data_IF_359464660198
#
_entry.id   IF_359464660198
#
_cell.length_a   1.000
_cell.length_b   1.000
_cell.length_c   1.000
_cell.angle_alpha   90.00
_cell.angle_beta   90.00
_cell.angle_gamma   90.00
#
_symmetry.space_group_name_H-M   'P 1'
#
loop_
_entity.id
_entity.type
_entity.pdbx_description
1 polymer ?
#
# COMPACT_ATOMS: atom_id res chain seq x y z
N UNK A 1 -12.11 12.38 4.33
CA UNK A 1 -11.95 10.86 4.00
C UNK A 1 -10.90 11.00 3.47
N UNK A 2 -9.77 10.22 3.69
CA UNK A 2 -8.41 9.92 2.90
C UNK A 2 -8.46 8.73 2.36
N UNK A 3 -8.16 8.74 1.36
CA UNK A 3 -7.58 7.48 0.59
C UNK A 3 -6.42 6.48 1.19
N UNK A 4 -5.92 5.70 1.30
CA UNK A 4 -4.36 4.97 1.75
C UNK A 4 -4.25 3.81 0.53
N UNK A 5 -3.49 3.77 0.52
CA UNK A 5 -2.71 2.69 -0.68
C UNK A 5 -1.22 2.37 0.48
N UNK A 6 -1.45 0.86 1.04
CA UNK A 6 -0.80 0.08 1.89
C UNK A 6 0.25 -0.43 1.00
N UNK A 7 1.66 -0.36 1.18
CA UNK A 7 2.76 -1.27 0.52
C UNK A 7 3.28 -2.52 1.46
N UNK A 8 2.95 -3.30 0.68
CA UNK A 8 2.76 -5.09 2.02
C UNK A 8 2.07 -5.00 2.58
N UNK A 9 1.54 -6.27 2.12
CA UNK A 9 0.34 -7.51 2.55
C UNK A 9 1.24 -8.38 3.50
N UNK A 10 1.04 -8.13 4.74
CA UNK A 10 1.63 -9.30 5.60
C UNK A 10 0.57 -9.20 6.91
N UNK A 11 0.97 -9.51 7.89
CA UNK A 11 -0.11 -9.52 9.25
C UNK A 11 0.25 -7.96 9.57
N UNK A 12 1.08 -6.99 9.69
CA UNK A 12 1.18 -6.03 9.89
C UNK A 12 0.11 -4.76 9.20
N UNK A 13 -0.05 -5.02 7.83
CA UNK A 13 -1.12 -4.97 7.13
C UNK A 13 -2.48 -4.38 7.38
N UNK A 14 -3.01 -5.42 8.33
CA UNK A 14 -4.62 -6.06 8.74
C UNK A 14 -4.28 -5.15 9.72
N UNK A 15 -3.08 -4.75 10.93
CA UNK A 15 -3.22 -3.79 12.17
C UNK A 15 -3.62 -2.44 11.52
N UNK A 16 -2.92 -2.38 10.01
CA UNK A 16 -2.80 -0.62 9.84
C UNK A 16 -4.15 -0.26 8.98
N UNK A 17 -4.64 -1.61 8.68
CA UNK A 17 -5.63 -1.24 8.13
C UNK A 17 -7.20 -0.78 8.96
N UNK A 18 -7.04 -1.73 10.25
CA UNK A 18 -8.00 -1.52 10.93
C UNK A 18 -7.51 0.18 11.54
N UNK A 19 -6.46 0.74 11.83
CA UNK A 19 -6.17 1.82 12.03
C UNK A 19 -7.24 2.91 11.57
N UNK A 20 -6.68 2.92 10.25
CA UNK A 20 -7.08 3.76 8.72
C UNK A 20 -8.78 3.55 9.40
N UNK A 21 -9.29 2.32 8.85
CA UNK A 21 -11.23 2.26 8.83
C UNK A 21 -11.59 2.68 10.24
N UNK A 22 -10.60 2.84 11.55
CA UNK A 22 -11.32 2.94 12.80
C UNK A 22 -11.29 5.16 12.68
N UNK A 23 -10.71 5.43 12.09
CA UNK A 23 -10.69 6.52 11.64
C UNK A 23 -11.78 7.63 10.66
N UNK A 24 -12.29 6.63 9.98
CA UNK A 24 -13.14 6.55 9.24
C UNK A 24 -12.59 6.97 7.46
N UNK A 25 -11.45 6.41 7.67
CA UNK A 25 -10.37 6.58 6.09
C UNK A 25 -10.33 5.76 5.71
N UNK A 26 -10.19 5.34 4.18
CA UNK A 26 -10.51 4.06 3.57
C UNK A 26 -9.27 3.63 2.87
N UNK A 27 -8.58 2.09 2.93
CA UNK A 27 -7.43 1.68 2.06
C UNK A 27 -8.14 1.24 0.99
N UNK A 28 -7.65 1.72 -0.35
CA UNK A 28 -8.02 1.49 -1.78
C UNK A 28 -7.33 0.66 -2.50
N UNK A 29 -5.88 0.10 -1.95
CA UNK A 29 -5.20 -0.77 -2.50
C UNK A 29 -3.82 -1.07 -1.05
N UNK A 30 -3.39 -2.33 -1.37
CA UNK A 30 -2.24 -3.18 -0.62
C UNK A 30 -1.36 -4.14 -1.87
N UNK A 31 -0.02 -3.05 -2.20
CA UNK A 31 0.67 -3.82 -2.94
C UNK A 31 1.91 -4.48 -2.37
N UNK A 32 2.52 -5.60 -2.95
CA UNK A 32 3.48 -6.31 -2.45
C UNK A 32 4.25 -7.14 -3.84
N UNK A 33 5.73 -7.21 -3.47
CA UNK A 33 6.42 -7.85 -4.29
C UNK A 33 6.13 -9.68 -4.75
N UNK A 34 5.20 -10.00 -3.75
CA UNK A 34 4.77 -11.08 -3.61
C UNK A 34 3.53 -11.24 -4.70
N UNK A 35 2.78 -10.53 -5.08
CA UNK A 35 1.97 -10.35 -5.99
C UNK A 35 2.88 -10.51 -7.53
N UNK A 36 1.84 -11.49 -8.73
CA UNK A 36 2.55 -10.83 -10.24
C UNK A 36 1.33 -10.24 -10.68
N UNK A 37 0.24 -10.10 -10.35
CA UNK A 37 -0.73 -9.83 -10.91
C UNK A 37 -1.95 -8.96 -9.92
N UNK A 38 -2.48 -7.80 -10.90
CA UNK A 38 -3.35 -7.13 -10.51
C UNK A 38 -5.03 -7.49 -9.73
N UNK A 39 -5.38 -7.99 -9.20
CA UNK A 39 -6.60 -8.12 -8.52
C UNK A 39 -7.46 -7.32 -7.33
N UNK A 40 -8.78 -7.97 -6.71
CA UNK A 40 -9.64 -6.84 -6.12
C UNK A 40 -10.08 -8.16 -5.52
N UNK A 41 -9.45 -7.64 -3.72
CA UNK A 41 -10.35 -8.89 -2.70
C UNK A 41 -10.40 -7.63 -1.70
N UNK A 42 -11.76 -7.94 -1.32
CA UNK A 42 -12.53 -7.41 -0.49
C UNK A 42 -12.51 -5.87 -0.41
N UNK A 43 -12.98 -5.56 -1.70
CA UNK A 43 -12.83 -4.33 -1.91
C UNK A 43 -11.60 -3.42 -1.97
N UNK A 44 -10.51 -3.93 -1.90
CA UNK A 44 -9.49 -3.74 -1.82
C UNK A 44 -8.53 -3.97 -2.98
N UNK A 45 -8.05 -3.45 -3.82
CA UNK A 45 -7.01 -3.50 -4.74
C UNK A 45 -5.96 -4.08 -5.04
N UNK A 46 -5.07 -5.36 -4.83
CA UNK A 46 -4.36 -5.81 -4.59
C UNK A 46 -3.28 -6.12 -5.53
N UNK A 47 -1.61 -6.02 -5.83
CA UNK A 47 -1.09 -6.38 -6.63
C UNK A 47 0.43 -6.21 -6.55
N UNK A 48 1.09 -6.15 -7.61
CA UNK A 48 3.12 -5.90 -7.74
C UNK A 48 2.92 -4.31 -7.22
N UNK A 49 4.04 -3.89 -6.47
CA UNK A 49 4.41 -2.66 -6.41
C UNK A 49 4.84 -1.99 -7.68
N UNK A 50 5.08 -2.19 -8.78
CA UNK A 50 4.86 -1.52 -10.15
C UNK A 50 3.22 -1.16 -10.64
N UNK A 51 2.35 -1.69 -10.08
CA UNK A 51 1.01 -0.86 -10.07
C UNK A 51 0.64 0.51 -9.56
N UNK A 52 1.75 0.96 -8.57
CA UNK A 52 1.36 1.96 -7.79
C UNK A 52 1.09 3.09 -8.27
N UNK A 53 2.15 3.19 -9.73
CA UNK A 53 1.73 4.98 -10.35
C UNK A 53 0.53 4.79 -11.29
N UNK A 54 0.03 3.65 -11.28
CA UNK A 54 -1.24 3.43 -12.20
C UNK A 54 -2.51 4.20 -10.90
N UNK A 55 -2.24 3.70 -9.47
CA UNK A 55 -3.08 3.38 -8.53
C UNK A 55 -3.10 5.15 -7.88
N UNK A 56 -2.00 6.09 -7.72
CA UNK A 56 -1.96 6.80 -7.61
C UNK A 56 -2.59 8.12 -7.95
N UNK A 57 -3.08 8.46 -7.10
CA UNK A 57 -4.24 10.06 -7.08
C UNK A 57 -3.62 11.24 -6.24
N UNK A 58 -3.90 12.54 -6.85
CA UNK A 58 -3.35 13.62 -5.79
C UNK A 58 -4.22 13.11 -4.57
N UNK A 59 -5.25 12.59 -3.95
CA UNK A 59 -5.67 12.76 -2.67
C UNK A 59 -5.28 11.27 -2.52
N UNK A 60 -4.56 10.47 -2.67
CA UNK A 60 -4.29 9.03 -2.07
C UNK A 60 -2.23 9.49 -0.65
N UNK A 61 -3.26 9.00 -0.16
CA UNK A 61 -1.65 8.53 0.78
C UNK A 61 -1.48 7.23 0.87
N UNK A 62 0.26 7.19 0.69
CA UNK A 62 0.94 6.10 0.90
C UNK A 62 1.54 5.54 2.24
N UNK A 63 1.10 4.11 2.61
CA UNK A 63 2.13 3.82 3.71
C UNK A 63 2.87 2.61 3.82
N UNK A 64 4.12 2.35 4.09
CA UNK A 64 4.86 1.44 4.05
C UNK A 64 4.53 0.56 5.29
N UNK A 65 3.55 -0.27 4.51
CA UNK A 65 3.32 -1.23 5.94
C UNK A 65 3.97 -2.55 6.35
N UNK A 66 5.14 -2.52 6.18
CA UNK A 66 6.73 -3.51 6.22
C UNK A 66 7.21 -3.47 7.70
N UNK A 67 7.07 -4.20 8.34
CA UNK A 67 8.00 -4.70 9.53
C UNK A 67 9.34 -4.49 9.37
N UNK A 68 9.47 -5.37 8.70
CA UNK A 68 11.74 -5.40 8.11
C UNK A 68 12.01 -4.25 8.06
N UNK A 69 12.60 -3.37 8.54
CA UNK A 69 13.14 -2.62 8.34
C UNK A 69 14.22 -2.01 6.88
N UNK A 70 14.94 -2.99 6.80
CA UNK A 70 15.59 -3.31 5.68
C UNK A 70 14.57 -3.24 4.04
N UNK A 71 13.76 -3.78 4.31
CA UNK A 71 12.54 -3.67 3.05
C UNK A 71 12.01 -2.86 2.87
N UNK A 72 11.76 -2.01 4.28
CA UNK A 72 11.16 -0.18 4.28
C UNK A 72 12.28 0.48 3.29
N UNK A 73 13.41 0.74 4.01
CA UNK A 73 14.34 1.62 3.34
C UNK A 73 14.51 1.33 2.14
N UNK A 74 14.74 -0.08 1.29
CA UNK A 74 14.70 -0.27 0.01
C UNK A 74 13.46 0.15 -1.02
N UNK A 75 12.19 -0.06 -0.11
CA UNK A 75 10.90 0.51 -0.95
C UNK A 75 11.48 2.00 -1.37
N UNK A 76 11.44 2.52 0.08
CA UNK A 76 11.71 4.12 -0.08
C UNK A 76 12.33 4.77 -0.47
N UNK A 77 13.52 4.30 -0.92
CA UNK A 77 14.68 4.47 -2.13
C UNK A 77 14.10 3.81 -3.79
N UNK A 78 13.28 3.14 -4.06
CA UNK A 78 12.62 2.93 -5.27
C UNK A 78 11.40 3.88 -5.42
N UNK A 79 10.87 4.41 -4.54
CA UNK A 79 9.76 5.56 -4.59
C UNK A 79 10.18 7.08 -4.86
N UNK A 80 11.41 7.18 -4.07
CA UNK A 80 12.57 8.14 -4.17
C UNK A 80 12.56 9.02 -5.58
N UNK A 81 12.96 7.94 -6.40
CA UNK A 81 13.37 7.88 -7.43
C UNK A 81 12.48 7.90 -8.70
N UNK A 82 11.11 8.37 -8.16
CA UNK A 82 10.09 9.00 -9.57
C UNK A 82 9.65 10.88 -9.25
N UNK A 83 10.52 11.39 -10.13
CA UNK A 83 10.28 12.57 -10.04
C UNK A 83 8.68 13.02 -10.75
#
# INVERSE_FOLDING_TARGET
MQRYILIGDSGHSKVITDCITSNNDIVVAKLDDKYTEVFEEEAIVKGPLSALPDLLDANTKIIIAIGANHIRKKIMTKLTVSP
#
